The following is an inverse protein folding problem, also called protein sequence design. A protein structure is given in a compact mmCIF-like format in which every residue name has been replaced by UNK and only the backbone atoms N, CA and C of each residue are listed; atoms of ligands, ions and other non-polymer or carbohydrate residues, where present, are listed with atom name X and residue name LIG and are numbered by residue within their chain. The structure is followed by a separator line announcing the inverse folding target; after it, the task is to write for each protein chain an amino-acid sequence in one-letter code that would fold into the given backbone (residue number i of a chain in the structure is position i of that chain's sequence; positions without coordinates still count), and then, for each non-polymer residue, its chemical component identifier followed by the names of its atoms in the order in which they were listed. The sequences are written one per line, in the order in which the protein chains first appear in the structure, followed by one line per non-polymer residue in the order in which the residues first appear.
data_IF_587715270136
#
_entry.id   IF_587715270136
#
_cell.length_a   1.000
_cell.length_b   1.000
_cell.length_c   1.000
_cell.angle_alpha   90.00
_cell.angle_beta   90.00
_cell.angle_gamma   90.00
#
_symmetry.space_group_name_H-M   'P 1'
#
loop_
_entity.id
_entity.type
_entity.pdbx_description
1 polymer ?
#
# COMPACT_ATOMS: atom_id res chain seq x y z
N UNK A 1 -5.14 8.14 20.71
CA UNK A 1 -4.66 6.32 19.53
C UNK A 1 -5.76 6.40 18.48
N UNK A 2 -5.91 6.48 17.26
CA UNK A 2 -6.66 5.68 16.31
C UNK A 2 -6.50 4.26 16.47
N UNK A 3 -7.52 3.63 16.68
CA UNK A 3 -7.66 1.61 16.68
C UNK A 3 -7.69 1.45 15.25
N UNK A 4 -5.81 0.32 15.02
CA UNK A 4 -5.36 0.01 13.98
C UNK A 4 -6.55 -0.50 13.76
N UNK A 5 -6.73 -0.52 11.80
CA UNK A 5 -7.67 -1.70 11.53
C UNK A 5 -7.22 -2.85 10.89
N UNK A 6 -8.05 -4.10 11.34
CA UNK A 6 -7.88 -5.71 11.14
C UNK A 6 -7.54 -5.84 9.63
N UNK A 7 -6.17 -6.67 9.47
CA UNK A 7 -6.01 -7.12 8.19
C UNK A 7 -6.16 -8.96 8.07
N UNK A 8 -7.31 -8.89 7.76
CA UNK A 8 -7.37 -10.78 7.74
C UNK A 8 -6.39 -11.26 6.49
N UNK A 9 -6.28 -10.99 5.47
CA UNK A 9 -5.39 -11.07 4.68
C UNK A 9 -5.08 -9.92 3.55
N UNK A 10 -3.47 -10.40 2.91
CA UNK A 10 -3.35 -9.45 1.30
C UNK A 10 -3.27 -9.99 0.38
N UNK A 11 -3.09 -9.34 -0.54
CA UNK A 11 -3.37 -9.36 -2.38
C UNK A 11 -1.87 -8.50 -2.69
N UNK A 12 -0.94 -9.36 -3.23
CA UNK A 12 0.15 -8.71 -4.06
C UNK A 12 0.27 -8.95 -5.63
N UNK A 13 0.65 -8.46 -5.97
CA UNK A 13 0.41 -8.59 -7.87
C UNK A 13 1.78 -7.59 -8.56
N UNK A 14 2.22 -8.67 -9.26
CA UNK A 14 4.09 -8.45 -9.70
C UNK A 14 4.03 -9.00 -11.16
N UNK A 15 3.32 -8.38 -11.87
CA UNK A 15 3.18 -8.56 -13.16
C UNK A 15 3.39 -7.29 -13.69
N UNK A 16 2.55 -6.58 -14.77
CA UNK A 16 2.59 -5.21 -15.66
C UNK A 16 2.33 -4.37 -14.30
N UNK A 17 1.22 -4.79 -13.86
CA UNK A 17 1.03 -3.56 -12.64
C UNK A 17 1.57 -3.97 -11.53
N UNK A 18 2.24 -3.17 -10.50
CA UNK A 18 2.29 -3.45 -9.62
C UNK A 18 0.90 -3.17 -8.08
N UNK A 19 0.46 -4.02 -7.58
CA UNK A 19 -0.88 -4.12 -6.67
C UNK A 19 -0.47 -4.60 -5.27
N UNK A 20 -0.59 -3.86 -4.09
CA UNK A 20 -0.82 -4.66 -2.74
C UNK A 20 -1.58 -4.06 -2.19
N UNK A 21 -2.65 -5.07 -1.94
CA UNK A 21 -4.00 -4.71 -1.36
C UNK A 21 -4.07 -5.35 -0.11
N UNK A 22 -4.74 -4.65 1.12
CA UNK A 22 -4.88 -5.12 2.30
C UNK A 22 -6.19 -4.93 2.42
N UNK A 23 -7.01 -6.21 2.64
CA UNK A 23 -8.59 -6.11 3.34
C UNK A 23 -8.43 -5.95 4.20
N UNK A 24 -9.75 -4.71 4.30
CA UNK A 24 -10.14 -3.85 5.78
C UNK A 24 -10.82 -4.92 6.51
N UNK A 25 -11.11 -4.92 7.88
CA UNK A 25 -12.31 -5.22 8.85
C UNK A 25 -12.02 -6.61 8.41
N UNK A 26 -13.13 -7.30 9.76
CA UNK A 26 -13.11 -8.43 10.06
C UNK A 26 -13.49 -9.71 8.76
N UNK A 27 -14.01 -9.31 7.81
CA UNK A 27 -14.35 -9.52 6.54
C UNK A 27 -14.16 -8.86 5.25
N UNK A 28 -13.30 -8.41 5.24
CA UNK A 28 -12.24 -7.84 4.24
C UNK A 28 -13.38 -6.63 3.41
N UNK A 29 -14.36 -6.30 3.65
CA UNK A 29 -15.50 -5.61 3.04
C UNK A 29 -14.97 -4.39 2.52
N UNK A 30 -14.01 -3.66 2.82
CA UNK A 30 -13.25 -2.66 2.49
C UNK A 30 -11.86 -2.95 2.07
N UNK A 31 -11.35 -2.78 1.33
CA UNK A 31 -9.49 -2.41 0.48
C UNK A 31 -8.43 -1.53 0.87
N UNK A 32 -7.68 -1.37 0.71
CA UNK A 32 -6.55 -0.43 0.56
C UNK A 32 -5.78 -1.05 -0.28
N UNK A 33 -6.09 -0.13 -1.42
CA UNK A 33 -4.99 -0.63 -2.63
C UNK A 33 -4.08 0.38 -2.62
N UNK A 34 -2.56 -0.29 -2.61
CA UNK A 34 -1.62 0.22 -3.62
C UNK A 34 -1.06 -0.07 -4.81
N UNK A 35 -1.53 0.91 -5.64
CA UNK A 35 -1.02 0.27 -6.96
C UNK A 35 0.07 1.58 -7.51
N UNK A 36 1.30 0.49 -9.06
CA UNK A 36 1.92 1.89 -9.43
C UNK A 36 1.94 1.02 -10.67
N UNK A 37 1.66 1.49 -11.82
CA UNK A 37 1.80 1.34 -13.03
C UNK A 37 2.72 1.65 -14.28
N UNK A 38 4.05 1.21 -13.85
CA UNK A 38 5.31 1.95 -14.32
C UNK A 38 4.70 2.48 -16.34
N UNK A 39 4.38 0.93 -16.74
CA UNK A 39 4.23 1.27 -18.31
C UNK A 39 3.10 2.68 -18.70
N UNK A 40 2.46 3.35 -17.07
CA UNK A 40 1.66 3.96 -18.19
C UNK A 40 2.08 5.25 -17.36
N UNK A 41 3.08 5.22 -16.66
CA UNK A 41 3.29 6.57 -16.20
C UNK A 41 3.66 7.95 -17.07
N UNK A 42 4.25 7.59 -18.36
CA UNK A 42 4.49 8.48 -19.04
C UNK A 42 3.49 9.29 -19.84
N UNK A 43 2.11 9.11 -19.63
CA UNK A 43 0.78 9.85 -19.77
C UNK A 43 0.20 10.58 -18.34
N UNK A 44 1.12 10.49 -16.99
CA UNK A 44 1.08 11.43 -16.19
C UNK A 44 1.92 12.20 -15.93
N UNK A 45 0.97 13.12 -15.52
CA UNK A 45 1.88 14.68 -14.91
C UNK A 45 3.22 14.20 -14.05
N UNK A 46 4.28 14.97 -13.76
CA UNK A 46 4.73 14.44 -12.63
C UNK A 46 4.39 14.56 -11.24
N UNK A 47 3.91 15.31 -11.31
CA UNK A 47 3.40 15.40 -9.56
C UNK A 47 2.08 14.34 -9.57
N UNK A 48 1.81 13.56 -10.61
CA UNK A 48 0.44 12.39 -10.24
C UNK A 48 1.50 10.75 -10.49
N UNK A 49 2.61 11.07 -10.75
CA UNK A 49 3.35 10.22 -10.81
C UNK A 49 3.82 9.19 -9.27
N UNK A 50 4.14 7.70 -9.46
CA UNK A 50 4.60 7.58 -8.05
C UNK A 50 3.35 6.01 -7.85
N UNK A 51 3.57 6.20 -6.26
CA UNK A 51 2.65 4.89 -6.03
C UNK A 51 0.88 5.59 -5.48
N UNK A 52 -0.19 5.05 -6.30
CA UNK A 52 -1.71 5.82 -5.74
C UNK A 52 -2.38 4.49 -4.55
N UNK A 53 -2.48 5.73 -3.44
CA UNK A 53 -3.29 5.08 -2.34
C UNK A 53 -4.54 5.11 -2.58
N UNK A 54 -6.02 3.73 -3.03
CA UNK A 54 -7.03 4.02 -3.07
C UNK A 54 -7.68 3.16 -2.05
N UNK A 55 -9.16 3.43 -1.67
CA UNK A 55 -9.82 3.12 -0.54
C UNK A 55 -11.06 2.21 -1.74
N UNK A 56 -11.60 3.06 -2.41
CA UNK A 56 -13.29 2.91 -3.05
C UNK A 56 -13.21 4.11 -4.58
N UNK A 57 -13.74 3.36 -5.57
CA UNK A 57 -13.77 4.02 -7.03
C UNK A 57 -14.58 5.72 -6.56
N UNK A 58 -14.17 6.68 -6.93
CA UNK A 58 -14.21 7.88 -6.85
C UNK A 58 -13.63 8.49 -6.04
N UNK A 59 -12.96 8.05 -5.10
CA UNK A 59 -11.61 9.20 -3.82
C UNK A 59 -10.52 9.43 -5.03
N UNK A 60 -10.52 10.82 -4.47
CA UNK A 60 -9.51 11.82 -5.42
C UNK A 60 -8.03 10.45 -5.14
N UNK A 61 -7.44 10.51 -5.64
CA UNK A 61 -6.01 9.85 -6.18
C UNK A 61 -5.33 10.48 -4.86
N UNK A 62 -4.54 9.76 -4.05
CA UNK A 62 -3.63 10.52 -3.07
C UNK A 62 -2.66 9.51 -3.16
N UNK A 63 -1.59 10.33 -2.98
CA UNK A 63 0.17 9.63 -3.32
C UNK A 63 0.50 8.88 -2.19
N UNK A 64 1.50 8.03 -2.05
CA UNK A 64 1.66 6.95 -0.88
C UNK A 64 3.43 8.38 -0.65
N UNK A 65 3.40 8.14 0.39
CA UNK A 65 4.20 9.42 1.25
C UNK A 65 5.09 8.39 2.57
N UNK A 66 4.89 7.23 2.58
CA UNK A 66 5.11 6.63 3.83
C UNK A 66 4.74 5.63 4.15
N UNK A 67 5.57 4.23 4.21
CA UNK A 67 4.91 2.88 4.49
C UNK A 67 6.21 2.52 5.88
N UNK A 68 5.81 2.46 7.06
CA UNK A 68 6.23 1.94 8.03
C UNK A 68 6.01 0.48 8.44
N UNK A 69 6.59 -0.51 8.29
CA UNK A 69 6.51 -2.01 9.02
C UNK A 69 6.87 -1.89 9.97
N UNK A 70 5.84 -2.55 11.07
CA UNK A 70 6.29 -3.21 12.09
C UNK A 70 6.26 -4.74 12.54
N UNK A 71 6.53 -5.26 13.78
CA UNK A 71 6.11 -6.22 13.68
C UNK A 71 4.49 -6.86 13.78
N UNK A 72 3.50 -6.27 13.98
CA UNK A 72 2.55 -6.69 13.89
C UNK A 72 1.51 -5.69 13.47
N UNK A 73 1.86 -4.65 13.10
CA UNK A 73 1.24 -3.50 12.46
C UNK A 73 2.47 -2.41 11.57
N UNK A 74 1.23 -2.10 10.26
CA UNK A 74 2.34 -1.30 9.37
C UNK A 74 1.38 0.26 9.11
N UNK A 75 2.37 1.20 9.04
CA UNK A 75 1.13 2.65 8.82
C UNK A 75 1.42 2.93 7.43
N UNK A 76 0.42 2.73 6.71
CA UNK A 76 0.56 3.85 5.67
C UNK A 76 -0.21 4.88 5.35
N UNK A 77 0.95 5.92 5.13
CA UNK A 77 0.57 7.51 5.07
C UNK A 77 0.50 7.94 3.25
N UNK A 78 -0.72 8.46 2.99
CA UNK A 78 -0.64 8.71 1.75
C UNK A 78 -0.40 10.24 1.97
N UNK A 79 -0.98 11.30 0.99
CA UNK A 79 -0.53 12.73 1.12
C UNK A 79 -2.63 13.04 1.65
N UNK A 80 -3.38 12.48 1.75
CA UNK A 80 -4.61 12.67 2.41
C UNK A 80 -4.32 12.63 3.87
N UNK A 81 -4.86 11.08 4.11
CA UNK A 81 -4.68 10.74 5.38
C UNK A 81 -3.48 9.30 5.80
N UNK A 82 -3.25 9.13 6.75
CA UNK A 82 -2.75 8.30 7.82
C UNK A 82 -3.27 6.84 7.75
N UNK A 83 -3.06 5.68 7.38
CA UNK A 83 -4.15 4.37 8.30
C UNK A 83 -2.96 3.28 8.81
N UNK A 84 -3.61 2.69 10.08
CA UNK A 84 -2.29 2.15 11.10
C UNK A 84 -3.26 0.42 10.38
N UNK A 85 -2.90 -0.21 10.31
CA UNK A 85 -3.06 -1.33 9.91
C UNK A 85 -2.64 -2.90 11.10
N UNK A 86 -3.51 -3.44 11.34
CA UNK A 86 -2.98 -4.78 12.26
C UNK A 86 -3.03 -5.94 11.14
N UNK A 87 -1.46 -6.19 11.25
CA UNK A 87 -1.47 -7.57 9.65
C UNK A 87 -0.63 -8.68 11.11
N UNK A 88 -1.49 -8.74 11.93
CA UNK A 88 -1.07 -10.01 13.02
C UNK A 88 -1.39 -11.70 12.63
N UNK A 89 -2.17 -11.26 11.49
CA UNK A 89 -3.05 -12.13 10.75
C UNK A 89 -2.91 -12.93 9.64
N UNK A 90 -2.13 -11.58 8.72
CA UNK A 90 -0.80 -12.25 7.80
C UNK A 90 0.16 -13.05 7.78
N UNK A 91 0.54 -13.56 6.75
CA UNK A 91 1.48 -15.14 6.99
C UNK A 91 3.24 -14.03 6.58
N UNK A 92 4.04 -14.43 7.34
CA UNK A 92 5.11 -13.92 6.92
C UNK A 92 5.83 -13.81 5.12
N UNK A 93 5.42 -14.86 4.34
CA UNK A 93 5.73 -15.44 3.31
C UNK A 93 4.67 -13.57 2.12
N UNK A 94 3.80 -13.97 2.22
CA UNK A 94 2.90 -12.86 1.97
C UNK A 94 3.52 -11.49 2.82
N UNK A 95 3.76 -10.98 4.11
CA UNK A 95 4.48 -10.17 3.72
C UNK A 95 5.70 -10.01 3.27
N UNK A 96 6.40 -10.68 3.49
CA UNK A 96 7.67 -10.52 2.07
C UNK A 96 7.17 -10.48 0.98
N UNK A 97 6.53 -10.86 0.35
CA UNK A 97 6.07 -10.51 -1.13
C UNK A 97 5.77 -9.33 -1.30
N UNK A 98 5.01 -8.46 -0.07
CA UNK A 98 4.27 -6.98 -0.46
C UNK A 98 5.60 -5.99 -0.05
N UNK A 99 7.02 -6.69 1.02
CA UNK A 99 7.93 -5.58 1.08
C UNK A 99 8.62 -5.41 -0.17
N UNK A 100 8.70 -6.83 -0.96
CA UNK A 100 9.51 -6.98 -1.85
C UNK A 100 8.98 -5.99 -3.21
N UNK A 101 7.65 -6.58 -3.07
CA UNK A 101 7.11 -5.36 -4.50
C UNK A 101 6.73 -4.01 -4.09
N UNK A 102 6.41 -3.36 -2.93
CA UNK A 102 6.56 -2.10 -2.91
C UNK A 102 8.37 -1.59 -2.55
N UNK A 103 9.17 -2.22 -2.67
CA UNK A 103 10.80 -2.14 -2.84
C UNK A 103 10.56 -2.06 -4.42
N UNK A 104 10.06 -2.57 -5.56
CA UNK A 104 10.24 -2.27 -6.93
C UNK A 104 9.29 -1.15 -6.96
N UNK A 105 7.99 -0.84 -6.30
CA UNK A 105 7.00 0.35 -6.46
C UNK A 105 8.28 1.58 -6.07
N UNK A 106 9.45 1.97 -5.73
CA UNK A 106 9.75 2.81 -4.84
C UNK A 106 11.59 2.93 -5.76
N UNK A 107 11.26 2.54 -7.00
CA UNK A 107 13.04 2.38 -7.75
C UNK A 107 13.17 4.07 -7.88
N UNK A 108 12.16 4.90 -7.31
CA UNK A 108 12.37 6.39 -7.54
C UNK A 108 12.34 7.01 -6.46
N UNK A 109 12.54 6.54 -5.52
CA UNK A 109 12.29 7.08 -3.74
C UNK A 109 11.27 8.30 -3.91
N UNK A 110 9.97 7.56 -4.14
CA UNK A 110 9.07 8.74 -4.26
C UNK A 110 8.53 8.65 -2.47
N UNK A 111 8.82 7.64 -1.98
CA UNK A 111 7.68 7.50 -0.70
C UNK A 111 9.17 6.60 0.42
N UNK A 112 8.57 7.06 1.48
CA UNK A 112 9.60 6.56 2.70
C UNK A 112 9.43 4.94 2.29
N UNK A 113 9.98 4.36 2.60
CA UNK A 113 10.05 2.56 3.06
C UNK A 113 10.87 2.23 4.16
N UNK A 114 10.31 1.85 5.39
CA UNK A 114 10.95 1.54 6.59
C UNK A 114 10.30 0.31 6.48
N UNK A 115 10.72 -0.79 6.79
CA UNK A 115 11.18 -1.60 7.82
C UNK A 115 12.26 -2.69 7.93
N UNK A 116 11.97 -3.58 9.67
CA UNK A 116 12.59 -4.30 9.83
C UNK A 116 12.87 -5.26 9.49
#
# INVERSE_FOLDING_TARGET
MATPQPVPFLTVEDEDDWVVSFALGPLGANRLTLMRAPRLEFMLRPEQRGVSVGAEAGQRPSLLVAVQWGAKSVDVVSTERRYCLDISKVDGNTLAAALRVLGKMNFDQRFQLAGA
#
